data_IF_994407852438
#
_entry.id   IF_994407852438
#
_cell.length_a   1.000
_cell.length_b   1.000
_cell.length_c   1.000
_cell.angle_alpha   90.00
_cell.angle_beta   90.00
_cell.angle_gamma   90.00
#
_symmetry.space_group_name_H-M   'P 1'
#
loop_
_entity.id
_entity.type
_entity.pdbx_description
1 polymer ?
#
# COMPACT_ATOMS: atom_id res chain seq x y z
N UNK A 1 -22.92 -1.65 10.12
CA UNK A 1 -22.23 -2.25 10.75
C UNK A 1 -20.77 -2.63 9.79
N UNK A 2 -19.70 -2.51 10.10
CA UNK A 2 -18.54 -1.99 10.40
C UNK A 2 -17.46 -2.22 9.31
N UNK A 3 -17.39 -1.57 8.47
CA UNK A 3 -15.96 -1.52 7.34
C UNK A 3 -14.29 -1.48 8.02
N UNK A 4 -14.55 -1.17 9.54
CA UNK A 4 -13.02 -1.43 10.66
C UNK A 4 -13.54 -2.93 10.67
N UNK A 5 -14.23 -3.16 10.94
CA UNK A 5 -14.14 -5.55 11.01
C UNK A 5 -13.61 -5.97 9.20
N UNK A 6 -14.18 -5.42 8.14
CA UNK A 6 -13.59 -5.38 6.75
C UNK A 6 -12.02 -5.42 6.58
N UNK A 7 -11.77 -4.18 7.09
CA UNK A 7 -10.50 -3.39 7.31
C UNK A 7 -8.98 -4.81 8.51
N UNK A 8 -10.00 -4.91 9.61
CA UNK A 8 -9.49 -6.27 9.96
C UNK A 8 -9.18 -7.01 9.29
N UNK A 9 -10.45 -7.77 8.97
CA UNK A 9 -10.20 -9.12 8.10
C UNK A 9 -9.12 -8.87 7.02
N UNK A 10 -9.31 -8.08 6.20
CA UNK A 10 -8.34 -7.24 4.86
C UNK A 10 -7.01 -7.35 5.30
N UNK A 11 -6.56 -7.00 6.32
CA UNK A 11 -5.02 -6.79 7.14
C UNK A 11 -5.15 -7.99 8.30
N UNK A 12 -5.94 -8.92 8.61
CA UNK A 12 -5.82 -10.33 9.69
C UNK A 12 -5.89 -11.07 8.49
N UNK A 13 -5.83 -11.05 6.69
CA UNK A 13 -5.79 -12.26 5.94
C UNK A 13 -4.82 -13.22 6.40
N UNK A 14 -5.32 -13.89 7.36
CA UNK A 14 -3.92 -14.67 8.49
C UNK A 14 -3.71 -13.99 9.33
N UNK A 15 -3.90 -13.40 10.58
CA UNK A 15 -3.23 -12.65 11.24
C UNK A 15 -2.28 -13.53 12.32
N UNK A 16 -1.83 -14.28 11.80
CA UNK A 16 -0.98 -15.52 12.49
C UNK A 16 0.63 -14.66 11.39
N UNK A 17 1.24 -13.96 12.43
CA UNK A 17 2.71 -13.45 11.94
C UNK A 17 3.35 -14.81 11.26
N UNK A 18 4.00 -14.14 9.81
CA UNK A 18 4.41 -15.84 9.51
C UNK A 18 5.46 -16.43 9.93
N UNK A 19 5.62 -17.54 10.17
CA UNK A 19 6.67 -18.38 10.92
C UNK A 19 8.19 -17.88 10.28
N UNK A 20 8.95 -17.76 10.99
CA UNK A 20 10.55 -17.59 10.90
C UNK A 20 11.11 -18.07 9.49
N UNK A 21 10.34 -19.06 8.80
CA UNK A 21 10.86 -19.75 7.48
C UNK A 21 10.17 -18.89 6.48
N UNK A 22 8.71 -18.70 6.52
CA UNK A 22 7.67 -18.01 5.83
C UNK A 22 8.20 -16.51 6.10
N UNK A 23 8.78 -15.71 6.40
CA UNK A 23 9.36 -14.06 6.55
C UNK A 23 10.93 -14.04 5.50
N UNK A 24 11.78 -15.52 5.95
CA UNK A 24 12.73 -15.53 5.23
C UNK A 24 12.77 -16.20 3.80
N UNK A 25 11.53 -17.20 3.70
CA UNK A 25 11.42 -16.99 2.05
C UNK A 25 10.49 -15.92 1.24
N UNK A 26 9.83 -14.84 2.20
CA UNK A 26 9.50 -13.88 1.18
C UNK A 26 10.33 -12.49 1.19
N UNK A 27 11.53 -12.08 2.20
CA UNK A 27 12.47 -11.33 1.75
C UNK A 27 12.93 -11.77 0.95
N UNK A 28 13.77 -13.45 0.83
CA UNK A 28 14.44 -14.05 -0.43
C UNK A 28 13.61 -13.75 -1.64
N UNK A 29 12.42 -13.64 -1.57
CA UNK A 29 11.44 -13.32 -3.03
C UNK A 29 11.40 -11.72 -2.95
N UNK A 30 11.34 -11.08 -2.68
CA UNK A 30 11.97 -9.33 -2.35
C UNK A 30 12.86 -9.29 -3.38
N UNK A 31 13.84 -9.63 -2.64
CA UNK A 31 15.19 -9.44 -3.04
C UNK A 31 15.32 -9.97 -4.38
N UNK A 32 15.19 -11.01 -4.70
CA UNK A 32 14.97 -11.75 -6.05
C UNK A 32 14.21 -10.90 -6.68
N UNK A 33 13.10 -10.55 -6.93
CA UNK A 33 12.22 -9.88 -7.55
C UNK A 33 12.80 -7.91 -8.12
N UNK A 34 13.52 -7.28 -6.59
CA UNK A 34 14.30 -6.30 -7.22
C UNK A 34 15.17 -6.19 -8.06
N UNK A 35 16.18 -7.42 -7.78
CA UNK A 35 17.44 -7.77 -8.65
C UNK A 35 16.97 -8.22 -9.69
N UNK A 36 15.87 -9.10 -10.34
CA UNK A 36 16.32 -9.89 -11.38
C UNK A 36 14.31 -9.44 -11.87
N UNK A 37 13.41 -9.01 -11.62
CA UNK A 37 12.27 -9.04 -12.18
C UNK A 37 11.49 -10.43 -11.80
N UNK A 38 10.05 -10.57 -12.34
CA UNK A 38 8.93 -11.38 -12.06
C UNK A 38 9.50 -12.76 -12.33
N UNK A 39 9.75 -12.07 -13.68
CA UNK A 39 10.26 -13.62 -15.31
C UNK A 39 11.27 -14.15 -15.30
N UNK A 40 12.32 -13.87 -14.60
CA UNK A 40 13.67 -14.41 -14.30
C UNK A 40 13.90 -15.10 -12.64
N UNK A 41 12.61 -14.96 -11.79
CA UNK A 41 12.37 -15.29 -10.47
C UNK A 41 12.04 -16.70 -10.95
N UNK A 42 12.77 -17.97 -10.18
CA UNK A 42 11.97 -18.88 -9.94
C UNK A 42 11.72 -19.39 -8.47
N UNK A 43 10.93 -20.20 -8.20
CA UNK A 43 10.79 -20.69 -6.84
C UNK A 43 11.88 -21.56 -6.04
N UNK A 44 12.46 -22.09 -6.66
CA UNK A 44 13.91 -23.15 -6.52
C UNK A 44 14.74 -22.00 -6.77
N UNK A 45 14.77 -20.76 -6.83
CA UNK A 45 16.21 -19.73 -6.96
C UNK A 45 15.74 -18.51 -5.16
N UNK A 46 14.13 -18.56 -5.14
CA UNK A 46 14.16 -18.14 -3.73
C UNK A 46 14.05 -19.35 -2.60
N UNK A 47 13.87 -20.07 -3.05
CA UNK A 47 14.42 -21.15 -1.97
C UNK A 47 15.80 -21.56 -1.68
N UNK A 48 16.18 -21.04 -2.16
CA UNK A 48 17.83 -21.04 -2.27
C UNK A 48 18.78 -19.92 -1.50
N UNK A 49 17.76 -18.90 -1.94
CA UNK A 49 18.14 -17.40 -1.72
C UNK A 49 17.66 -17.21 0.01
N UNK A 50 16.96 -17.64 0.40
CA UNK A 50 16.06 -18.25 1.53
C UNK A 50 16.61 -19.05 2.56
N UNK A 51 17.25 -20.43 2.13
CA UNK A 51 18.53 -20.94 2.99
C UNK A 51 17.32 -22.46 3.20
N UNK A 52 16.13 -22.53 2.50
CA UNK A 52 14.89 -23.17 2.91
C UNK A 52 15.43 -24.80 1.83
N UNK A 53 14.64 -25.53 2.51
CA UNK A 53 14.43 -26.88 1.25
C UNK A 53 13.04 -26.34 0.36
N UNK A 54 13.13 -26.94 -0.56
CA UNK A 54 11.53 -27.16 -1.64
C UNK A 54 10.37 -27.25 -0.90
N UNK A 55 10.47 -28.57 -0.37
CA UNK A 55 9.47 -28.82 0.57
C UNK A 55 8.85 -27.94 1.56
N UNK A 56 9.95 -27.31 2.05
CA UNK A 56 9.52 -26.28 3.00
C UNK A 56 8.94 -24.78 2.61
N UNK A 57 9.19 -24.53 1.20
CA UNK A 57 8.19 -23.60 0.89
C UNK A 57 7.16 -24.14 0.35
N UNK A 58 7.29 -25.33 -0.34
CA UNK A 58 5.76 -25.37 -1.09
C UNK A 58 4.87 -26.12 0.12
N UNK A 59 5.46 -26.00 1.21
CA UNK A 59 4.55 -26.41 2.70
C UNK A 59 3.67 -24.94 2.95
N UNK A 60 4.29 -23.63 2.74
CA UNK A 60 4.12 -22.76 2.83
C UNK A 60 3.41 -21.68 2.05
N UNK A 61 3.72 -22.22 1.02
CA UNK A 61 3.03 -21.75 -0.39
C UNK A 61 3.24 -22.29 -1.25
N UNK A 62 1.98 -23.01 -1.16
CA UNK A 62 2.08 -24.26 -2.60
C UNK A 62 1.78 -23.85 -3.96
N UNK A 63 2.36 -22.55 -4.48
CA UNK A 63 2.66 -22.15 -5.86
C UNK A 63 2.94 -21.05 -5.89
N UNK A 64 3.50 -20.56 -7.04
CA UNK A 64 3.97 -19.34 -7.22
C UNK A 64 2.83 -18.07 -6.50
N UNK A 65 1.74 -18.13 -7.31
CA UNK A 65 0.88 -16.94 -7.06
C UNK A 65 0.42 -16.71 -5.25
N UNK A 66 0.32 -17.93 -4.44
CA UNK A 66 0.09 -18.08 -3.06
C UNK A 66 1.62 -17.08 -2.50
N UNK A 67 2.54 -17.77 -2.97
CA UNK A 67 3.86 -16.46 -2.72
C UNK A 67 3.79 -15.34 -3.01
N UNK A 68 3.30 -14.87 -4.21
CA UNK A 68 3.10 -13.74 -4.44
C UNK A 68 2.35 -12.59 -4.21
N UNK A 69 1.42 -13.60 -3.95
CA UNK A 69 -0.29 -12.74 -2.80
C UNK A 69 0.21 -12.04 -1.19
N UNK A 70 1.31 -13.37 -0.93
CA UNK A 70 1.74 -13.50 0.76
C UNK A 70 2.53 -12.44 0.52
N UNK A 71 3.50 -12.13 -0.43
CA UNK A 71 4.87 -11.12 -0.49
C UNK A 71 3.58 -9.72 -0.88
N UNK A 72 2.57 -9.69 -1.93
CA UNK A 72 1.96 -8.08 -2.15
C UNK A 72 1.19 -7.83 -0.45
N UNK A 73 1.01 -8.91 0.01
CA UNK A 73 -0.21 -8.50 1.13
C UNK A 73 0.82 -7.83 2.36
N UNK A 74 1.95 -8.38 2.22
CA UNK A 74 2.66 -8.20 3.27
C UNK A 74 3.80 -6.72 2.83
N UNK A 75 4.14 -6.22 1.63
CA UNK A 75 4.40 -4.80 1.37
C UNK A 75 3.78 -4.34 1.48
N UNK A 76 2.25 -4.66 1.35
CA UNK A 76 1.27 -2.94 1.41
C UNK A 76 0.92 -3.41 3.10
N UNK A 77 1.01 -4.12 4.14
CA UNK A 77 1.26 -3.87 5.28
C UNK A 77 2.38 -3.11 5.82
N UNK A 78 3.70 -3.41 5.22
CA UNK A 78 4.95 -2.49 5.49
C UNK A 78 4.31 -0.96 5.30
N UNK A 79 4.10 -0.97 4.10
CA UNK A 79 3.52 0.82 4.08
C UNK A 79 2.51 0.92 4.72
N UNK A 80 1.50 0.71 4.39
CA UNK A 80 0.12 1.24 5.55
C UNK A 80 1.02 1.36 7.14
N UNK A 81 1.67 0.39 7.58
CA UNK A 81 2.78 0.79 9.02
C UNK A 81 3.78 1.44 9.09
N UNK A 82 4.02 1.69 8.04
CA UNK A 82 5.19 3.18 7.68
C UNK A 82 4.80 4.39 7.55
N UNK A 83 3.42 4.63 7.41
CA UNK A 83 2.56 5.65 6.88
C UNK A 83 2.14 6.10 8.34
N UNK A 84 1.71 5.06 9.19
CA UNK A 84 1.22 5.62 10.51
C UNK A 84 1.67 5.44 11.59
N UNK A 85 3.00 5.17 11.24
CA UNK A 85 4.31 5.39 12.01
C UNK A 85 4.64 7.28 11.83
N UNK A 86 4.12 8.06 10.93
CA UNK A 86 4.69 8.97 10.60
C UNK A 86 3.49 9.83 10.85
N UNK A 87 2.24 9.48 10.80
CA UNK A 87 1.24 10.18 10.99
C UNK A 87 0.83 9.95 12.80
N UNK A 88 2.07 9.41 13.63
CA UNK A 88 1.28 8.57 14.96
C UNK A 88 0.98 9.94 15.86
N UNK A 89 1.98 11.30 15.58
CA UNK A 89 2.01 12.49 16.67
C UNK A 89 1.55 13.97 15.95
N UNK A 90 0.46 13.37 14.85
CA UNK A 90 -0.29 14.47 14.22
C UNK A 90 -1.57 14.71 14.57
N UNK A 91 -1.94 15.61 15.78
CA UNK A 91 -3.28 15.79 16.24
C UNK A 91 -4.01 16.66 15.43
N UNK A 92 -3.67 17.57 14.39
CA UNK A 92 -4.27 18.74 13.47
C UNK A 92 -4.69 18.40 12.42
N UNK A 93 -5.83 17.78 12.33
CA UNK A 93 -6.71 17.32 11.17
C UNK A 93 -6.17 17.74 9.44
N UNK A 94 -5.98 18.77 9.43
CA UNK A 94 -5.32 19.45 8.35
C UNK A 94 -3.67 18.90 7.60
N UNK A 95 -3.15 18.93 9.16
CA UNK A 95 -1.48 18.93 8.94
C UNK A 95 -1.65 17.11 8.80
N UNK A 96 -2.37 16.62 9.30
CA UNK A 96 -2.74 15.18 9.12
C UNK A 96 -3.02 14.12 7.93
N UNK A 97 -4.05 15.35 7.26
CA UNK A 97 -4.29 14.43 5.80
C UNK A 97 -3.41 15.32 4.81
N UNK A 98 -2.58 16.33 4.74
CA UNK A 98 -1.33 16.63 4.04
C UNK A 98 -0.23 15.37 4.29
N UNK A 99 0.13 15.28 5.52
CA UNK A 99 1.16 14.35 6.01
C UNK A 99 1.22 12.89 5.28
N UNK A 100 -0.23 12.51 5.73
CA UNK A 100 -0.75 11.43 5.35
C UNK A 100 -1.01 11.16 3.13
N UNK A 101 -0.89 11.97 2.73
CA UNK A 101 -1.11 12.17 1.57
C UNK A 101 0.57 12.26 1.03
N UNK A 102 1.58 13.02 1.39
CA UNK A 102 2.65 12.71 1.31
C UNK A 102 3.18 11.59 1.52
N UNK A 103 3.13 11.11 2.61
CA UNK A 103 3.63 10.13 3.27
C UNK A 103 3.06 8.70 2.06
N UNK A 104 2.10 8.50 2.17
CA UNK A 104 1.80 7.36 0.74
C UNK A 104 2.38 7.56 -0.54
N UNK A 105 2.32 8.88 -0.87
CA UNK A 105 2.72 9.12 -2.33
C UNK A 105 4.57 8.87 -1.64
N UNK A 106 5.04 9.43 -0.76
CA UNK A 106 6.64 8.50 -0.98
C UNK A 106 7.02 7.06 -0.73
N UNK A 107 6.09 6.16 0.21
CA UNK A 107 5.85 5.39 0.10
C UNK A 107 6.12 4.39 -1.37
N UNK A 108 4.98 4.93 -1.85
CA UNK A 108 4.99 4.60 -3.40
C UNK A 108 6.01 4.68 -4.12
N UNK A 109 6.26 5.92 -4.37
CA UNK A 109 7.28 6.28 -5.38
C UNK A 109 8.92 5.56 -4.81
N UNK A 110 9.23 5.74 -3.75
CA UNK A 110 10.49 4.79 -3.35
C UNK A 110 10.18 3.71 -2.58
N UNK A 111 9.36 2.78 -3.47
CA UNK A 111 9.49 1.15 -2.75
C UNK A 111 9.85 0.65 -4.28
N UNK A 112 11.29 0.24 -4.31
CA UNK A 112 11.88 -0.51 -5.24
C UNK A 112 11.13 -1.45 -6.02
N UNK A 113 10.77 -2.58 -4.81
CA UNK A 113 10.12 -3.75 -5.29
C UNK A 113 9.00 -3.35 -6.47
N UNK A 114 7.76 -2.37 -6.09
CA UNK A 114 6.89 -2.14 -6.78
C UNK A 114 7.56 -1.12 -7.94
N UNK A 115 8.37 -0.44 -7.77
CA UNK A 115 8.81 0.42 -9.27
C UNK A 115 9.59 -0.94 -10.36
N UNK A 116 10.07 -1.70 -9.56
CA UNK A 116 11.23 -2.43 -10.27
C UNK A 116 9.86 -3.65 -11.16
N UNK A 117 9.41 -3.99 -10.44
CA UNK A 117 7.87 -4.98 -11.55
C UNK A 117 7.17 -3.98 -12.39
N UNK A 118 6.51 -2.88 -11.88
CA UNK A 118 5.88 -2.12 -12.85
C UNK A 118 7.07 -1.49 -14.01
N UNK A 119 8.27 -1.73 -14.29
CA UNK A 119 9.10 -1.35 -15.23
C UNK A 119 9.42 -2.47 -15.71
N UNK A 120 9.96 -3.60 -14.89
CA UNK A 120 9.84 -5.10 -15.85
C UNK A 120 8.41 -6.06 -16.45
N UNK A 121 7.45 -5.91 -15.46
CA UNK A 121 6.87 -7.01 -15.84
C UNK A 121 5.56 -5.96 -15.80
N UNK A 122 4.88 -5.36 -16.21
CA UNK A 122 3.78 -4.10 -16.18
C UNK A 122 2.66 -5.64 -16.07
N UNK A 123 2.41 -5.70 -17.63
CA UNK A 123 0.95 -6.92 -17.56
C UNK A 123 0.82 -7.68 -16.34
N UNK A 124 1.67 -8.38 -15.79
CA UNK A 124 1.79 -9.22 -14.49
C UNK A 124 1.26 -8.26 -13.32
N UNK A 125 1.64 -7.08 -13.39
CA UNK A 125 1.24 -6.19 -11.80
C UNK A 125 -0.34 -5.78 -12.19
N UNK A 126 -0.50 -5.48 -13.49
CA UNK A 126 -1.84 -4.67 -14.02
C UNK A 126 -3.27 -5.62 -13.02
N UNK A 127 -3.37 -7.12 -12.71
CA UNK A 127 -4.35 -7.72 -12.43
C UNK A 127 -4.51 -7.78 -11.11
N UNK A 128 -3.77 -7.63 -10.56
CA UNK A 128 -3.14 -7.02 -9.24
C UNK A 128 -2.82 -5.96 -8.53
N UNK A 129 -3.16 -4.97 -9.54
CA UNK A 129 -3.47 -3.93 -8.80
C UNK A 129 -4.67 -2.80 -8.83
N UNK A 130 -4.76 -3.36 -10.32
CA UNK A 130 -6.33 -2.85 -10.81
C UNK A 130 -7.42 -3.67 -11.88
N UNK A 131 -6.88 -4.96 -11.17
CA UNK A 131 -8.09 -6.09 -12.00
C UNK A 131 -9.51 -6.28 -10.65
N UNK A 132 -10.29 -7.08 -10.91
CA UNK A 132 -11.11 -7.39 -10.24
C UNK A 132 -10.89 -7.70 -9.11
N UNK A 133 -11.10 -7.25 -8.10
CA UNK A 133 -11.04 -7.46 -6.74
C UNK A 133 -10.14 -7.31 -6.44
N UNK A 134 -9.36 -6.05 -6.70
CA UNK A 134 -7.53 -5.82 -6.72
C UNK A 134 -7.64 -5.87 -4.78
N UNK A 135 -6.81 -6.80 -4.45
CA UNK A 135 -6.79 -6.71 -3.21
C UNK A 135 -6.19 -5.58 -2.20
N UNK A 136 -5.15 -5.24 -3.30
CA UNK A 136 -4.31 -3.84 -2.41
C UNK A 136 -5.16 -2.93 -2.97
N UNK A 137 -5.69 -2.58 -4.12
CA UNK A 137 -6.52 -1.32 -4.03
C UNK A 137 -7.89 -1.31 -2.65
N UNK A 138 -8.41 -2.63 -2.81
CA UNK A 138 -9.09 -2.65 -1.48
C UNK A 138 -8.79 -2.59 0.09
N UNK A 139 -7.32 -2.82 -0.19
CA UNK A 139 -6.79 -2.43 1.40
C UNK A 139 -6.49 -1.13 1.48
N UNK A 140 -5.78 -0.60 0.48
CA UNK A 140 -5.68 1.05 0.28
C UNK A 140 -6.83 1.68 0.65
N UNK A 141 -8.23 1.44 0.23
CA UNK A 141 -9.48 2.22 0.17
C UNK A 141 -9.72 1.89 2.07
N UNK A 142 -9.61 0.51 2.60
CA UNK A 142 -10.41 0.45 3.65
C UNK A 142 -9.36 1.51 4.62
N UNK A 143 -8.00 1.55 4.75
CA UNK A 143 -7.26 2.07 5.43
C UNK A 143 -7.46 3.42 5.13
N UNK A 144 -7.71 3.82 3.81
CA UNK A 144 -7.79 5.75 3.88
C UNK A 144 -9.66 5.74 4.58
N UNK A 145 -10.76 5.30 4.26
CA UNK A 145 -11.80 4.67 4.87
C UNK A 145 -11.72 5.37 6.69
N UNK A 146 -10.76 4.20 6.99
CA UNK A 146 -10.61 4.16 8.77
C UNK A 146 -9.84 5.50 9.23
N UNK A 147 -9.21 5.74 8.48
CA UNK A 147 -8.23 7.58 8.79
C UNK A 147 -9.15 8.21 8.76
N UNK A 148 -10.42 8.55 7.93
CA UNK A 148 -10.93 9.71 7.50
C UNK A 148 -11.96 9.63 8.19
N UNK A 149 -12.82 8.05 8.83
CA UNK A 149 -13.54 8.24 10.50
C UNK A 149 -13.14 8.22 11.43
N UNK A 150 -11.32 8.00 11.60
CA UNK A 150 -11.25 8.79 12.83
C UNK A 150 -11.00 10.20 13.16
N UNK A 151 -10.65 10.33 11.80
CA UNK A 151 -10.91 12.40 11.99
C UNK A 151 -12.29 13.16 11.98
N UNK A 152 -13.43 12.06 11.64
CA UNK A 152 -14.69 12.29 11.92
C UNK A 152 -15.27 12.79 12.85
N UNK A 153 -14.81 11.57 13.52
CA UNK A 153 -14.90 11.44 14.96
C UNK A 153 -14.23 12.31 16.40
N UNK A 154 -12.74 12.96 15.61
CA UNK A 154 -12.68 13.86 16.30
C UNK A 154 -12.79 15.27 16.09
N UNK A 155 -13.76 15.71 14.91
CA UNK A 155 -14.24 16.93 14.82
C UNK A 155 -13.48 17.55 13.16
N UNK A 156 -12.37 16.73 12.85
CA UNK A 156 -11.50 17.42 12.06
C UNK A 156 -12.09 17.34 10.27
N UNK A 157 -12.97 16.41 10.03
CA UNK A 157 -13.61 16.33 8.72
C UNK A 157 -14.84 16.33 8.73
N UNK A 158 -15.54 16.86 7.55
CA UNK A 158 -16.75 16.95 7.56
C UNK A 158 -17.56 16.28 6.18
N UNK A 159 -17.05 15.17 5.63
CA UNK A 159 -17.18 14.92 4.51
C UNK A 159 -18.33 13.51 5.41
N UNK A 160 -19.67 13.67 4.89
CA UNK A 160 -20.33 12.43 4.91
C UNK A 160 -20.07 11.17 4.23
N UNK A 161 -19.35 10.61 3.89
CA UNK A 161 -19.34 9.73 2.77
C UNK A 161 -17.83 8.99 2.78
N UNK A 162 -16.93 9.07 3.88
CA UNK A 162 -15.84 8.25 4.17
C UNK A 162 -15.41 7.30 3.04
N UNK A 163 -16.50 6.32 2.45
CA UNK A 163 -16.93 5.06 1.77
C UNK A 163 -16.26 5.61 0.06
N UNK A 164 -16.83 6.42 0.03
CA UNK A 164 -16.98 7.40 -1.52
C UNK A 164 -14.90 7.93 -1.70
N UNK A 165 -14.91 8.72 -0.71
CA UNK A 165 -13.77 9.59 -0.42
C UNK A 165 -12.63 8.43 -0.84
N UNK A 166 -12.50 7.70 0.13
CA UNK A 166 -11.58 6.50 -0.17
C UNK A 166 -11.43 5.96 -1.26
N UNK A 167 -12.24 5.76 -1.74
CA UNK A 167 -12.55 5.15 -3.32
C UNK A 167 -11.92 5.81 -4.03
N UNK A 168 -12.27 6.91 -4.25
CA UNK A 168 -11.48 8.11 -5.20
C UNK A 168 -9.89 8.31 -4.88
N UNK A 169 -9.44 8.47 -3.60
CA UNK A 169 -8.55 8.98 -2.95
C UNK A 169 -7.16 7.39 -3.39
N UNK A 170 -8.04 6.57 -2.99
CA UNK A 170 -7.35 5.30 -3.44
C UNK A 170 -7.09 4.75 -4.79
N UNK A 171 -7.92 5.17 -5.87
CA UNK A 171 -7.70 5.39 -7.16
C UNK A 171 -6.82 6.46 -7.44
N UNK A 172 -6.79 7.69 -7.33
CA UNK A 172 -5.51 8.65 -7.55
C UNK A 172 -4.19 8.30 -7.17
N UNK A 173 -4.17 7.77 -5.83
CA UNK A 173 -2.81 7.07 -5.79
C UNK A 173 -2.61 5.74 -6.10
N UNK A 174 -3.07 4.99 -6.39
CA UNK A 174 -2.91 3.90 -7.41
C UNK A 174 -2.94 4.08 -9.18
N UNK A 175 -3.44 5.30 -9.93
CA UNK A 175 -2.64 6.15 -10.76
C UNK A 175 -1.59 6.69 -10.67
N UNK A 176 -1.05 7.25 -10.10
CA UNK A 176 -0.10 7.93 -9.50
C UNK A 176 1.22 6.33 -9.63
N UNK A 177 1.02 5.66 -9.15
CA UNK A 177 1.82 4.52 -9.05
C UNK A 177 2.26 3.64 -10.29
N UNK A 178 1.06 3.57 -10.74
CA UNK A 178 0.89 3.11 -12.36
C UNK A 178 1.53 3.91 -13.09
N UNK A 179 1.76 5.20 -12.78
CA UNK A 179 2.23 6.24 -14.11
C UNK A 179 2.96 7.45 -13.33
N UNK A 180 4.56 7.07 -13.42
CA UNK A 180 5.17 8.02 -12.35
C UNK A 180 5.29 9.52 -13.61
N UNK A 181 4.83 9.50 -14.99
CA UNK A 181 5.13 10.36 -15.41
C UNK A 181 3.89 11.80 -15.38
N UNK A 182 4.41 12.90 -14.61
CA UNK A 182 3.24 13.54 -14.22
C UNK A 182 3.60 14.68 -14.27
N UNK A 183 2.60 16.02 -14.43
CA UNK A 183 3.19 17.03 -14.52
C UNK A 183 3.21 17.36 -12.80
N UNK A 184 2.62 16.83 -11.85
CA UNK A 184 2.73 17.22 -10.15
C UNK A 184 4.48 16.90 -9.75
N UNK A 185 4.17 17.68 -9.10
CA UNK A 185 5.59 18.15 -8.22
C UNK A 185 6.52 17.04 -7.15
N UNK A 186 6.20 15.73 -7.71
CA UNK A 186 6.18 14.75 -6.56
C UNK A 186 7.62 14.41 -6.28
N UNK A 187 8.94 15.12 -6.63
CA UNK A 187 10.64 15.04 -6.06
C UNK A 187 10.30 16.43 -5.42
N UNK A 188 9.35 17.14 -5.45
CA UNK A 188 9.87 18.74 -4.52
C UNK A 188 8.43 18.32 -3.56
N UNK A 189 8.80 18.13 -2.50
CA UNK A 189 7.85 17.97 -0.79
C UNK A 189 7.52 19.48 -0.83
N UNK A 190 7.64 20.51 -0.58
CA UNK A 190 7.37 21.99 -0.54
C UNK A 190 6.08 22.17 -1.58
N UNK A 191 6.36 21.81 -2.67
CA UNK A 191 5.72 22.53 -3.73
C UNK A 191 4.41 21.18 -3.71
N UNK A 192 4.62 19.93 -3.32
CA UNK A 192 3.84 18.71 -3.41
C UNK A 192 2.81 19.27 -1.83
N UNK A 193 3.31 19.48 -0.73
CA UNK A 193 2.50 19.84 0.71
C UNK A 193 1.97 21.04 0.03
N UNK A 194 2.12 22.33 -0.77
CA UNK A 194 1.02 23.35 -1.29
C UNK A 194 0.03 23.06 -2.04
N UNK A 195 0.23 21.97 -3.21
CA UNK A 195 -0.62 21.28 -4.17
C UNK A 195 -1.46 20.56 -3.13
N UNK A 196 -1.27 19.55 -2.46
CA UNK A 196 -2.11 18.59 -1.80
C UNK A 196 -3.27 19.37 -1.03
N UNK A 197 -2.54 20.28 -0.20
CA UNK A 197 -3.53 21.70 0.79
C UNK A 197 -3.99 22.58 0.15
N UNK A 198 -4.12 22.76 -1.37
CA UNK A 198 -4.70 23.45 -2.18
C UNK A 198 -6.22 22.54 -3.03
N UNK A 199 -5.51 20.96 -3.25
CA UNK A 199 -6.65 20.43 -3.97
C UNK A 199 -7.31 19.53 -2.87
N UNK A 200 -6.77 18.77 -1.93
CA UNK A 200 -7.27 17.79 -1.37
C UNK A 200 -7.96 18.60 -0.03
N UNK A 201 -7.20 18.79 0.52
CA UNK A 201 -8.01 19.77 1.90
C UNK A 201 -9.01 19.76 2.04
N UNK A 202 -9.42 21.14 1.12
CA UNK A 202 -10.72 21.75 1.00
C UNK A 202 -11.69 20.93 0.82
N UNK A 203 -11.24 19.42 0.28
CA UNK A 203 -12.77 18.36 -0.44
C UNK A 203 -12.69 17.98 1.24
N UNK A 204 -12.26 17.89 1.75
CA UNK A 204 -12.51 16.77 3.15
C UNK A 204 -12.49 17.86 4.42
N UNK A 205 -12.23 19.30 4.46
CA UNK A 205 -11.68 20.07 5.47
C UNK A 205 -13.01 20.81 5.34
N UNK A 206 -13.85 21.64 6.75
CA UNK A 206 -14.66 22.72 6.91
C UNK A 206 -14.13 24.07 6.10
N UNK A 207 -14.81 24.72 5.27
CA UNK A 207 -14.14 25.94 4.92
C UNK A 207 -13.93 26.90 6.31
N UNK A 208 -12.85 27.31 6.56
CA UNK A 208 -12.34 27.95 7.75
C UNK A 208 -12.73 29.78 7.61
N UNK A 209 -13.67 29.98 8.68
CA UNK A 209 -14.37 30.83 8.67
C UNK A 209 -13.44 32.53 8.66
#
# INVERSE_FOLDING_TARGET
MSDSAALGRLLSGTDEPFDEYAERILDAARDQLVQFGLRRTSLEEIARAAEVGRATLFRRFPNRDALMSALASREARRCIASVDSQLSEIDAPREFLIAGALAVIREITSNALLQRLLQTDPEEMLPLLAGRGAPILAMGRAYIAAQLERSIAQGGVITSDSQAIAEVLARLILSLALNPETVLPLADEDALEALVGRTLAPLLLPETS
#
